data_IF_072389854823
#
_entry.id   IF_072389854823
#
_cell.length_a   1.000
_cell.length_b   1.000
_cell.length_c   1.000
_cell.angle_alpha   90.00
_cell.angle_beta   90.00
_cell.angle_gamma   90.00
#
_symmetry.space_group_name_H-M   'P 1'
#
loop_
_entity.id
_entity.type
_entity.pdbx_description
1 polymer ?
#
# COMPACT_ATOMS: atom_id res chain seq x y z
N UNK A 1 35.24 62.52 9.23
CA UNK A 1 33.68 62.34 9.45
C UNK A 1 33.97 60.97 9.60
N UNK A 2 33.65 60.17 10.93
CA UNK A 2 33.06 58.56 10.95
C UNK A 2 32.16 58.35 10.46
N UNK A 3 31.75 57.05 9.45
CA UNK A 3 30.86 56.64 9.62
C UNK A 3 30.60 55.36 10.30
N UNK A 4 29.53 55.37 11.06
CA UNK A 4 29.45 54.36 12.15
C UNK A 4 28.29 53.23 11.47
N UNK A 5 28.76 52.01 10.98
CA UNK A 5 28.27 51.04 10.46
C UNK A 5 27.36 50.16 11.99
N UNK A 6 26.46 50.68 12.18
CA UNK A 6 25.40 50.45 12.81
C UNK A 6 24.68 48.58 11.98
N UNK A 7 25.53 47.98 12.33
CA UNK A 7 25.19 46.23 12.85
C UNK A 7 24.24 46.18 13.51
N UNK A 8 23.10 46.06 13.66
CA UNK A 8 22.18 45.91 14.43
C UNK A 8 21.95 44.09 15.08
N UNK A 9 23.03 43.72 15.89
CA UNK A 9 23.02 42.46 16.56
C UNK A 9 21.72 42.38 17.25
N UNK A 10 20.79 42.57 16.32
CA UNK A 10 18.76 41.74 17.16
C UNK A 10 19.55 40.28 16.52
N UNK A 11 19.28 39.54 18.26
CA UNK A 11 18.97 37.89 17.92
C UNK A 11 17.73 37.78 17.10
N UNK A 12 18.38 36.64 16.03
CA UNK A 12 17.50 36.31 15.15
C UNK A 12 16.79 34.81 15.85
N UNK A 13 15.21 35.65 16.59
CA UNK A 13 14.58 35.16 17.18
C UNK A 13 13.35 34.59 15.99
N UNK A 14 12.37 33.41 16.24
CA UNK A 14 11.43 32.73 15.80
C UNK A 14 10.29 33.91 15.86
N UNK A 15 9.59 33.96 14.63
CA UNK A 15 8.37 34.84 15.17
C UNK A 15 7.48 33.84 15.47
N UNK A 16 6.52 34.41 16.57
CA UNK A 16 5.50 33.77 17.55
C UNK A 16 4.67 33.16 17.09
N UNK A 17 4.70 33.16 15.51
CA UNK A 17 3.50 32.42 14.41
C UNK A 17 4.56 31.11 14.13
N UNK A 18 6.10 31.24 14.45
CA UNK A 18 7.05 30.25 13.85
C UNK A 18 7.30 29.43 15.24
N UNK A 19 7.15 29.73 16.23
CA UNK A 19 6.88 29.17 17.35
C UNK A 19 5.45 28.36 17.92
N UNK A 20 4.89 29.02 17.62
CA UNK A 20 3.01 28.20 17.70
C UNK A 20 3.30 26.79 16.47
N UNK A 21 3.78 27.07 15.37
CA UNK A 21 3.71 26.11 14.48
C UNK A 21 4.36 25.03 15.17
N UNK A 22 5.92 25.73 15.59
CA UNK A 22 6.71 24.60 16.06
C UNK A 22 6.45 23.66 16.98
N UNK A 23 5.39 24.42 18.20
CA UNK A 23 4.87 23.76 18.93
C UNK A 23 4.06 22.47 19.02
N UNK A 24 2.86 22.93 17.64
CA UNK A 24 1.88 22.36 17.32
C UNK A 24 2.38 20.83 16.35
N UNK A 25 3.34 21.24 15.61
CA UNK A 25 4.16 20.12 14.79
C UNK A 25 4.64 19.22 16.36
N UNK A 26 5.10 19.41 17.14
CA UNK A 26 5.96 18.94 17.69
C UNK A 26 4.62 17.83 18.94
N UNK A 27 3.73 18.90 18.95
CA UNK A 27 2.82 18.03 19.70
C UNK A 27 1.94 17.01 18.66
N UNK A 28 1.72 17.26 17.40
CA UNK A 28 1.37 16.03 16.41
C UNK A 28 2.53 14.50 16.19
N UNK A 29 3.76 15.16 16.44
CA UNK A 29 4.34 14.10 16.24
C UNK A 29 4.07 13.39 17.99
N UNK A 30 4.49 13.80 18.82
CA UNK A 30 4.51 13.11 20.29
C UNK A 30 2.96 12.32 20.25
N UNK A 31 2.00 12.21 19.61
CA UNK A 31 0.80 12.37 19.48
C UNK A 31 0.68 10.58 18.64
N UNK A 32 1.44 11.20 17.52
CA UNK A 32 1.38 9.93 16.44
C UNK A 32 2.40 8.96 16.93
N UNK A 33 3.79 8.76 17.61
CA UNK A 33 4.25 8.36 18.31
C UNK A 33 3.55 7.32 19.81
N UNK A 34 2.80 8.12 20.48
CA UNK A 34 2.03 7.20 21.33
C UNK A 34 0.21 6.50 20.37
N UNK A 35 0.15 7.10 19.76
CA UNK A 35 -0.71 6.26 18.33
C UNK A 35 -0.27 4.28 17.91
N UNK A 36 1.28 5.07 18.00
CA UNK A 36 2.38 3.46 17.19
C UNK A 36 2.50 2.97 18.40
N UNK A 37 2.69 3.77 19.90
CA UNK A 37 3.23 2.74 20.79
C UNK A 37 1.90 2.02 21.21
N UNK A 38 0.65 2.37 21.05
CA UNK A 38 -0.81 1.88 21.42
C UNK A 38 -1.16 0.77 20.31
N UNK A 39 -0.68 0.80 19.43
CA UNK A 39 -0.68 -0.05 18.10
C UNK A 39 -0.03 -1.69 18.56
N UNK A 40 1.48 -0.71 18.91
CA UNK A 40 2.12 -2.19 18.86
C UNK A 40 2.10 -2.96 20.64
N UNK A 41 1.42 -2.46 21.33
CA UNK A 41 1.14 -2.87 22.59
C UNK A 41 -0.03 -3.96 22.08
N UNK A 42 -1.28 -3.32 21.36
CA UNK A 42 -2.53 -3.71 21.24
C UNK A 42 -2.20 -5.06 20.55
N UNK A 43 -0.93 -5.20 19.38
CA UNK A 43 -0.97 -6.42 18.58
C UNK A 43 -0.43 -7.37 19.47
N UNK A 44 0.45 -7.12 20.10
CA UNK A 44 1.67 -7.69 21.39
C UNK A 44 -0.18 -8.31 22.73
N UNK A 45 -0.86 -7.52 22.96
CA UNK A 45 -2.46 -7.81 23.47
C UNK A 45 -3.53 -8.80 23.00
N UNK A 46 -3.20 -8.96 21.60
CA UNK A 46 -3.81 -9.28 20.89
C UNK A 46 -5.94 -8.19 21.29
N UNK A 47 -5.35 -7.24 21.34
CA UNK A 47 -6.84 -6.24 21.24
C UNK A 47 -7.03 -5.95 20.33
N UNK A 48 -8.85 -6.42 19.76
CA UNK A 48 -9.60 -5.73 18.85
C UNK A 48 -9.65 -4.44 18.49
N UNK A 49 -8.80 -3.58 18.44
CA UNK A 49 -9.30 -2.33 18.21
C UNK A 49 -9.08 -2.18 16.67
N UNK A 50 -9.76 -1.08 16.18
CA UNK A 50 -9.78 -1.41 14.16
C UNK A 50 -7.98 -0.68 13.87
N UNK A 51 -7.53 -1.03 13.42
CA UNK A 51 -6.20 -0.64 12.78
C UNK A 51 -6.61 0.68 11.83
N UNK A 52 -5.95 1.72 12.32
CA UNK A 52 -5.54 2.70 11.22
C UNK A 52 -3.96 3.09 10.80
N UNK A 53 -3.72 3.73 9.39
CA UNK A 53 -3.07 3.66 8.91
C UNK A 53 -2.34 4.83 9.27
N UNK A 54 -3.50 6.03 9.32
CA UNK A 54 -2.69 7.14 10.01
C UNK A 54 -1.73 7.11 11.34
N UNK A 55 -1.59 5.97 11.93
CA UNK A 55 -1.09 5.41 12.75
C UNK A 55 0.62 5.53 12.91
N UNK A 56 0.55 5.13 11.34
CA UNK A 56 2.24 5.26 10.39
C UNK A 56 2.38 6.68 9.73
N UNK A 57 3.44 7.51 9.87
CA UNK A 57 3.48 8.76 9.36
C UNK A 57 4.08 8.49 8.06
N UNK A 58 3.21 9.09 7.16
CA UNK A 58 3.49 9.03 5.81
C UNK A 58 5.12 9.65 5.68
N UNK A 59 5.93 9.28 4.86
CA UNK A 59 7.35 9.45 4.82
C UNK A 59 7.41 10.35 2.85
N UNK A 60 7.77 11.18 2.74
CA UNK A 60 7.65 11.75 1.18
C UNK A 60 8.82 11.13 0.97
N UNK A 61 10.54 10.81 1.53
CA UNK A 61 11.25 10.36 0.84
C UNK A 61 11.50 8.83 -0.01
N UNK A 62 10.52 8.28 1.28
CA UNK A 62 9.97 6.81 0.82
C UNK A 62 9.18 6.63 -0.46
N UNK A 63 8.26 7.98 -0.60
CA UNK A 63 7.34 7.84 -1.46
C UNK A 63 5.91 7.45 -0.86
N UNK A 64 5.60 7.76 0.41
CA UNK A 64 4.50 6.97 1.01
C UNK A 64 3.23 7.94 0.81
N UNK A 65 2.17 7.84 0.33
CA UNK A 65 0.88 8.05 0.81
C UNK A 65 0.05 7.45 0.83
N UNK A 66 -0.78 7.61 1.47
CA UNK A 66 -2.00 6.53 2.24
C UNK A 66 -3.04 6.61 1.20
N UNK A 67 -3.93 6.09 1.15
CA UNK A 67 -5.00 5.96 0.67
C UNK A 67 -6.05 6.13 1.86
N UNK A 68 -7.35 6.78 1.07
CA UNK A 68 -8.70 6.72 1.67
C UNK A 68 -8.93 6.09 2.58
N UNK A 69 -9.52 5.77 3.53
CA UNK A 69 -10.69 4.41 4.17
C UNK A 69 -11.25 4.19 2.92
N UNK A 70 -12.13 4.53 2.17
CA UNK A 70 -12.86 3.91 1.22
C UNK A 70 -12.24 3.73 0.09
N UNK A 71 -11.09 4.04 -0.12
CA UNK A 71 -10.51 3.40 -1.28
C UNK A 71 -9.78 2.33 -0.72
N UNK A 72 -9.00 2.49 0.10
CA UNK A 72 -8.98 1.17 1.02
C UNK A 72 -9.54 -0.22 1.25
N UNK A 73 -10.33 0.17 1.50
CA UNK A 73 -11.83 -1.06 1.91
C UNK A 73 -12.30 -1.48 0.58
N UNK A 74 -12.76 -0.46 -0.51
CA UNK A 74 -12.99 -0.97 -2.33
C UNK A 74 -11.81 -2.06 -2.77
N UNK A 75 -10.50 -1.66 -2.66
CA UNK A 75 -9.61 -2.49 -2.82
C UNK A 75 -9.83 -3.92 -1.99
N UNK A 76 -9.45 -4.13 -0.75
CA UNK A 76 -9.81 -4.84 0.03
C UNK A 76 -11.06 -5.45 0.10
N UNK A 77 -11.91 -5.14 -0.08
CA UNK A 77 -13.57 -6.07 -0.51
C UNK A 77 -13.02 -6.70 -1.50
N UNK A 78 -13.11 -6.39 -2.89
CA UNK A 78 -12.76 -6.87 -4.19
C UNK A 78 -11.32 -7.97 -4.01
N UNK A 79 -10.91 -7.75 -3.10
CA UNK A 79 -9.71 -8.61 -3.26
C UNK A 79 -9.97 -10.18 -2.34
N UNK A 80 -11.15 -9.47 -1.02
CA UNK A 80 -11.91 -10.46 -0.33
C UNK A 80 -12.66 -11.58 -0.64
N UNK A 81 -13.26 -11.17 -2.03
CA UNK A 81 -14.22 -11.64 -2.71
C UNK A 81 -14.19 -13.04 -3.48
N UNK A 82 -14.91 -14.08 -2.83
CA UNK A 82 -14.61 -15.33 -3.43
C UNK A 82 -13.35 -16.02 -2.53
N UNK A 83 -13.02 -15.32 -1.94
CA UNK A 83 -11.30 -15.93 -0.70
C UNK A 83 -11.99 -17.16 -0.16
N UNK A 84 -11.32 -18.14 -0.01
CA UNK A 84 -11.63 -19.16 1.16
C UNK A 84 -10.27 -19.30 1.85
N UNK A 85 -10.12 -19.92 3.26
CA UNK A 85 -9.14 -20.17 4.03
C UNK A 85 -7.79 -20.47 3.38
N UNK A 86 -8.11 -21.21 2.44
CA UNK A 86 -6.53 -21.40 1.47
C UNK A 86 -6.11 -20.72 0.80
N UNK A 87 -6.76 -19.46 0.53
CA UNK A 87 -6.37 -18.30 -0.73
C UNK A 87 -5.42 -17.67 0.46
N UNK A 88 -4.37 -17.07 -0.34
CA UNK A 88 -3.22 -15.58 0.34
C UNK A 88 -3.83 -14.80 -0.90
N UNK A 89 -3.56 -13.46 -0.01
CA UNK A 89 -3.59 -12.12 -0.36
C UNK A 89 -2.01 -11.76 -0.19
N UNK A 90 -1.71 -10.73 -1.41
CA UNK A 90 -0.46 -10.36 -1.12
C UNK A 90 -1.00 -8.47 -1.18
N UNK A 91 -0.25 -7.96 -0.33
CA UNK A 91 -0.38 -6.31 -0.43
C UNK A 91 1.59 -5.84 -0.36
N UNK A 92 1.25 -5.10 -1.94
CA UNK A 92 2.91 -4.76 -2.31
C UNK A 92 2.71 -3.45 -2.29
N UNK A 93 3.92 -2.90 -1.05
CA UNK A 93 3.51 -1.45 -1.25
C UNK A 93 2.92 -0.87 -1.24
N UNK A 94 1.81 -1.58 -0.65
CA UNK A 94 0.03 -0.97 -0.47
C UNK A 94 -0.13 -1.30 1.47
N UNK A 95 0.22 -0.27 2.42
CA UNK A 95 0.03 -0.88 3.17
C UNK A 95 -0.94 -0.32 3.96
N UNK A 96 -1.99 0.71 3.22
CA UNK A 96 -2.98 0.92 3.26
C UNK A 96 -4.38 -0.20 3.34
N UNK A 97 -4.12 -0.79 2.09
CA UNK A 97 -4.91 -1.97 1.35
C UNK A 97 -5.18 -3.18 2.68
N UNK A 98 -3.84 -3.58 3.24
CA UNK A 98 -3.79 -3.98 4.32
C UNK A 98 -4.23 -4.40 5.61
N UNK A 99 -4.20 -2.89 5.68
CA UNK A 99 -4.26 -2.39 6.90
C UNK A 99 -6.35 -2.63 7.00
N UNK A 100 -6.72 -2.24 5.67
CA UNK A 100 -8.36 -2.63 4.98
C UNK A 100 -8.66 -4.19 5.39
N UNK A 101 -7.59 -4.71 4.56
CA UNK A 101 -8.28 -6.57 4.60
C UNK A 101 -7.95 -7.06 6.00
N UNK A 102 -6.63 -6.37 7.28
CA UNK A 102 -6.77 -6.59 8.19
C UNK A 102 -8.22 -6.38 9.24
N UNK A 103 -8.57 -5.13 9.24
CA UNK A 103 -9.64 -4.46 9.49
C UNK A 103 -11.19 -5.37 9.45
N UNK A 104 -10.92 -6.33 7.86
CA UNK A 104 -12.32 -6.42 7.34
C UNK A 104 -12.36 -7.71 7.86
N UNK A 105 -10.96 -8.45 8.11
CA UNK A 105 -11.19 -10.34 8.78
C UNK A 105 -11.32 -10.08 10.33
N UNK A 106 -11.46 -9.26 10.92
CA UNK A 106 -11.07 -8.86 12.57
C UNK A 106 -12.87 -8.51 12.40
N UNK A 107 -13.56 -7.98 11.49
CA UNK A 107 -14.81 -7.90 11.86
C UNK A 107 -15.70 -9.51 11.03
N UNK A 108 -15.12 -10.16 10.84
CA UNK A 108 -15.89 -11.43 10.56
C UNK A 108 -16.55 -12.48 11.63
N UNK A 109 -17.03 -12.98 11.37
CA UNK A 109 -17.14 -14.00 12.40
C UNK A 109 -16.35 -15.37 12.41
N UNK A 110 -16.26 -15.81 13.69
CA UNK A 110 -15.41 -16.72 13.97
C UNK A 110 -15.61 -18.26 12.71
N UNK A 111 -16.89 -18.18 11.86
CA UNK A 111 -17.02 -19.86 11.47
C UNK A 111 -16.54 -19.29 9.49
N UNK A 112 -16.08 -17.56 9.30
CA UNK A 112 -16.10 -16.87 8.27
C UNK A 112 -14.56 -17.33 7.54
N UNK A 113 -14.54 -17.97 6.21
CA UNK A 113 -12.83 -18.25 5.75
C UNK A 113 -12.02 -17.03 6.27
N UNK A 114 -10.95 -17.05 6.53
CA UNK A 114 -10.01 -15.88 7.00
C UNK A 114 -8.58 -16.46 6.03
N UNK A 115 -8.44 -15.84 4.68
CA UNK A 115 -7.53 -16.15 4.11
C UNK A 115 -6.07 -15.60 4.69
N UNK A 116 -4.62 -16.12 4.15
CA UNK A 116 -3.39 -16.03 4.49
C UNK A 116 -2.88 -14.50 4.24
N UNK A 117 -2.73 -13.53 4.80
CA UNK A 117 -2.15 -11.73 3.86
C UNK A 117 -0.60 -12.19 4.17
N UNK A 118 -0.47 -11.19 3.69
CA UNK A 118 1.04 -10.92 3.73
C UNK A 118 1.54 -9.22 3.19
N UNK A 119 2.01 -8.87 3.77
CA UNK A 119 2.33 -7.27 3.74
C UNK A 119 3.55 -7.58 2.74
N UNK A 120 4.14 -7.05 1.98
CA UNK A 120 5.67 -6.61 1.26
C UNK A 120 5.60 -5.29 1.23
N UNK A 121 6.72 -4.77 2.46
CA UNK A 121 7.15 -3.29 2.62
C UNK A 121 8.55 -2.83 2.84
N UNK A 122 9.02 -2.03 2.06
CA UNK A 122 10.01 -1.24 2.86
C UNK A 122 10.20 -0.72 4.23
N UNK A 123 8.81 -0.02 4.48
CA UNK A 123 9.18 0.14 6.25
C UNK A 123 8.81 -0.40 7.32
N UNK A 124 10.07 -0.31 7.84
CA UNK A 124 10.18 -1.60 8.82
C UNK A 124 9.00 -1.64 10.27
N UNK A 125 8.42 -0.40 10.56
CA UNK A 125 7.67 0.32 11.10
C UNK A 125 6.10 -0.57 11.22
N UNK A 126 6.07 -1.45 10.02
CA UNK A 126 5.45 -2.09 9.78
C UNK A 126 5.54 -3.80 10.36
N UNK A 127 6.59 -3.95 10.79
CA UNK A 127 7.38 -5.32 11.30
C UNK A 127 6.46 -5.85 12.77
N UNK A 128 5.94 -4.79 13.45
CA UNK A 128 4.91 -4.89 14.18
C UNK A 128 3.67 -5.89 14.02
N UNK A 129 3.08 -6.62 12.71
CA UNK A 129 2.62 -7.23 12.05
C UNK A 129 3.11 -8.69 11.66
N UNK A 130 2.78 -9.72 12.17
CA UNK A 130 3.46 -10.83 12.14
C UNK A 130 2.85 -11.39 10.37
N UNK A 131 2.44 -10.50 9.63
CA UNK A 131 2.18 -10.89 8.24
C UNK A 131 3.41 -10.21 7.32
N UNK A 132 4.00 -9.05 7.88
CA UNK A 132 4.99 -8.51 7.50
C UNK A 132 6.22 -9.20 6.74
N UNK A 133 6.33 -8.88 5.49
CA UNK A 133 7.73 -9.43 4.88
C UNK A 133 8.72 -8.04 4.73
N UNK A 134 10.15 -7.56 5.00
CA UNK A 134 10.50 -6.37 4.59
C UNK A 134 11.01 -6.77 2.79
N UNK A 135 10.47 -5.54 1.94
CA UNK A 135 10.53 -5.22 0.58
C UNK A 135 11.39 -4.52 0.24
N UNK A 136 12.63 -4.76 -0.69
CA UNK A 136 12.85 -3.40 -1.29
C UNK A 136 12.34 -3.85 -2.85
N UNK A 137 12.02 -2.61 -3.39
CA UNK A 137 11.82 -2.77 -4.98
C UNK A 137 13.14 -2.75 -5.70
N UNK A 138 14.16 -2.91 -5.57
CA UNK A 138 15.26 -2.87 -6.17
C UNK A 138 16.01 -4.13 -5.99
N UNK A 139 15.79 -5.29 -5.06
CA UNK A 139 15.49 -6.23 -4.59
C UNK A 139 14.61 -7.31 -5.24
N UNK A 140 13.59 -7.30 -6.29
CA UNK A 140 12.79 -7.57 -6.11
C UNK A 140 12.00 -8.94 -6.17
N UNK A 141 13.10 -9.89 -5.90
CA UNK A 141 12.93 -11.69 -6.01
C UNK A 141 13.44 -12.04 -4.37
N UNK A 142 13.95 -10.85 -3.80
CA UNK A 142 14.81 -11.25 -2.41
C UNK A 142 13.84 -11.56 -1.51
N UNK A 143 13.14 -12.51 -1.71
CA UNK A 143 11.75 -12.78 -1.19
C UNK A 143 11.51 -14.05 -0.19
N UNK A 144 10.79 -14.54 0.59
CA UNK A 144 10.90 -15.83 1.51
C UNK A 144 10.44 -16.82 0.48
N UNK A 145 10.95 -18.03 0.05
CA UNK A 145 10.67 -18.71 -1.15
C UNK A 145 9.34 -19.54 -1.13
N UNK A 146 9.11 -19.93 -0.10
CA UNK A 146 7.13 -20.13 0.04
C UNK A 146 6.10 -19.35 -0.51
N UNK A 147 6.83 -17.88 -0.78
CA UNK A 147 5.89 -17.04 -1.25
C UNK A 147 6.02 -17.46 -3.22
N UNK A 148 6.48 -17.87 -3.54
CA UNK A 148 6.85 -18.17 -4.70
C UNK A 148 5.52 -19.36 -5.35
N UNK A 149 4.63 -18.17 -6.37
CA UNK A 149 3.39 -18.43 -7.15
C UNK A 149 2.29 -18.59 -6.32
N UNK A 150 2.54 -18.37 -4.56
CA UNK A 150 1.00 -18.28 -3.92
C UNK A 150 0.35 -17.82 -4.18
N UNK A 151 0.43 -17.15 -4.18
CA UNK A 151 -0.36 -15.70 -3.96
C UNK A 151 -2.11 -15.41 -5.15
N UNK A 152 -2.81 -15.85 -5.09
CA UNK A 152 -4.63 -15.93 -5.23
C UNK A 152 -4.88 -14.24 -5.66
N UNK A 153 -4.55 -13.45 -5.22
CA UNK A 153 -4.73 -11.98 -5.34
C UNK A 153 -3.44 -11.07 -4.50
N UNK A 154 -3.71 -9.75 -4.87
CA UNK A 154 -2.51 -8.92 -5.10
C UNK A 154 -3.34 -7.86 -5.42
N UNK A 155 -2.60 -6.75 -4.06
CA UNK A 155 -2.67 -5.43 -4.64
C UNK A 155 -1.43 -5.27 -4.56
N UNK A 156 -1.39 -4.45 -5.54
CA UNK A 156 0.24 -3.13 -5.56
C UNK A 156 0.40 -1.48 -5.87
N UNK A 157 0.71 -0.77 -5.13
CA UNK A 157 1.40 0.51 -5.12
C UNK A 157 2.50 0.74 -4.90
N UNK A 158 3.21 0.99 -6.34
CA UNK A 158 4.84 0.92 -6.76
C UNK A 158 5.07 2.28 -6.11
N UNK A 159 6.57 2.40 -5.12
CA UNK A 159 6.30 3.52 -4.52
C UNK A 159 7.00 4.90 -5.77
N UNK A 160 7.18 4.59 -6.94
CA UNK A 160 7.84 5.59 -7.87
C UNK A 160 7.11 5.55 -9.10
N UNK A 161 6.99 6.69 -9.58
CA UNK A 161 5.87 6.55 -11.19
C UNK A 161 7.35 6.61 -11.93
N UNK A 162 8.18 5.69 -12.25
CA UNK A 162 8.55 5.52 -13.17
C UNK A 162 9.40 4.29 -13.97
N UNK A 163 9.56 4.17 -15.17
CA UNK A 163 9.60 2.85 -15.80
C UNK A 163 10.24 1.61 -15.24
N UNK A 164 11.77 1.85 -14.49
CA UNK A 164 12.42 0.78 -13.63
C UNK A 164 11.70 0.20 -12.60
N UNK A 165 11.07 0.84 -11.76
CA UNK A 165 10.22 0.83 -10.55
C UNK A 165 8.99 0.21 -11.11
N UNK A 166 8.22 0.19 -12.17
CA UNK A 166 6.97 -0.50 -12.41
C UNK A 166 7.27 -2.16 -12.74
N UNK A 167 8.81 -2.01 -13.64
CA UNK A 167 9.78 -3.12 -14.13
C UNK A 167 9.88 -4.40 -13.03
N UNK A 168 10.12 -3.32 -12.10
CA UNK A 168 10.93 -4.36 -10.76
C UNK A 168 9.20 -5.02 -10.09
N UNK A 169 8.18 -4.05 -9.78
CA UNK A 169 6.98 -4.35 -9.48
C UNK A 169 6.37 -5.60 -10.10
N UNK A 170 6.63 -5.43 -11.82
CA UNK A 170 5.74 -6.10 -12.12
C UNK A 170 6.62 -7.55 -12.23
N UNK A 171 7.84 -7.62 -12.11
CA UNK A 171 8.76 -8.67 -11.43
C UNK A 171 8.20 -9.73 -10.09
N UNK A 172 8.39 -8.93 -9.35
CA UNK A 172 7.65 -9.18 -8.18
C UNK A 172 6.40 -10.28 -8.31
N UNK A 173 5.23 -9.24 -8.46
CA UNK A 173 3.91 -9.43 -8.79
C UNK A 173 4.35 -10.69 -9.68
N UNK A 174 4.24 -10.95 -10.72
CA UNK A 174 4.23 -12.42 -11.31
C UNK A 174 5.41 -13.24 -10.69
N UNK A 175 6.37 -13.21 -10.22
CA UNK A 175 7.15 -13.99 -9.30
C UNK A 175 5.82 -14.52 -7.83
N UNK A 176 5.11 -13.92 -7.25
CA UNK A 176 4.30 -14.00 -6.29
C UNK A 176 2.86 -14.73 -6.66
N UNK A 177 2.31 -14.81 -7.94
CA UNK A 177 0.78 -14.74 -8.73
C UNK A 177 1.27 -16.12 -8.68
N UNK A 178 0.36 -16.95 -8.36
CA UNK A 178 -0.48 -18.14 -8.54
C UNK A 178 -0.35 -18.68 -9.96
N UNK A 179 0.20 -19.29 -10.36
CA UNK A 179 0.05 -19.64 -12.35
C UNK A 179 -1.59 -20.31 -12.77
N UNK A 180 -1.78 -19.89 -13.36
CA UNK A 180 -2.88 -20.76 -14.20
C UNK A 180 -2.86 -21.52 -14.20
N UNK A 181 -4.15 -22.62 -13.44
CA UNK A 181 -3.91 -23.93 -13.74
C UNK A 181 -4.04 -24.50 -15.31
N UNK A 182 -2.99 -25.39 -15.67
CA UNK A 182 -3.53 -25.61 -16.82
C UNK A 182 -4.15 -26.71 -17.12
N UNK A 183 -4.56 -27.67 -16.36
CA UNK A 183 -5.43 -28.66 -16.16
C UNK A 183 -6.96 -28.50 -16.96
N UNK A 184 -7.45 -28.90 -17.48
CA UNK A 184 -8.74 -28.61 -18.33
C UNK A 184 -9.77 -29.14 -16.89
N UNK A 185 -9.08 -30.03 -15.73
CA UNK A 185 -9.92 -30.19 -14.52
C UNK A 185 -9.94 -29.54 -13.39
N UNK A 186 -9.05 -28.66 -13.53
CA UNK A 186 -9.12 -27.48 -12.62
C UNK A 186 -9.08 -25.84 -13.06
N UNK A 187 -10.10 -25.56 -12.83
CA UNK A 187 -11.05 -23.71 -13.51
C UNK A 187 -10.35 -23.05 -12.27
N UNK A 188 -9.27 -23.42 -11.62
CA UNK A 188 -9.01 -22.08 -11.03
C UNK A 188 -8.55 -21.30 -11.85
N UNK A 189 -9.09 -19.17 -11.72
CA UNK A 189 -8.74 -18.83 -12.23
C UNK A 189 -7.05 -18.40 -12.09
N UNK A 190 -6.29 -17.65 -12.72
CA UNK A 190 -5.40 -16.71 -12.84
C UNK A 190 -5.30 -15.88 -11.74
N UNK A 191 -4.26 -15.39 -10.61
CA UNK A 191 -4.26 -14.60 -10.19
C UNK A 191 -4.37 -13.52 -9.96
N UNK A 192 -5.73 -12.71 -9.35
CA UNK A 192 -6.66 -11.42 -9.24
C UNK A 192 -5.10 -10.42 -9.08
N UNK A 193 -5.05 -9.00 -9.71
CA UNK A 193 -4.32 -8.52 -9.47
C UNK A 193 -4.74 -7.16 -9.81
N UNK A 194 -4.71 -6.32 -8.84
CA UNK A 194 -4.90 -5.03 -8.97
C UNK A 194 -3.67 -4.36 -8.49
N UNK A 195 -3.75 -3.26 -9.00
CA UNK A 195 -2.23 -2.38 -9.53
C UNK A 195 -3.08 -0.48 -9.42
N UNK A 196 -2.45 0.03 -8.38
CA UNK A 196 -2.93 1.60 -8.86
C UNK A 196 -1.50 2.37 -8.80
N UNK A 197 -1.76 2.95 -9.87
CA UNK A 197 -0.49 3.92 -10.02
C UNK A 197 -0.65 5.38 -10.61
N UNK A 198 0.21 6.11 -10.81
CA UNK A 198 0.05 7.41 -11.65
C UNK A 198 -0.67 7.19 -12.89
N UNK A 199 -1.53 8.19 -13.30
CA UNK A 199 -2.04 7.85 -14.83
C UNK A 199 -0.99 7.81 -15.93
N UNK A 200 -0.05 8.93 -15.87
CA UNK A 200 1.07 8.70 -16.88
C UNK A 200 1.69 7.36 -16.99
N UNK A 201 1.55 6.46 -15.98
CA UNK A 201 2.28 4.81 -16.63
C UNK A 201 1.07 3.94 -17.18
N UNK A 202 0.26 4.42 -17.75
CA UNK A 202 -1.13 3.80 -18.46
C UNK A 202 -0.37 2.81 -19.29
N UNK A 203 -0.16 3.22 -20.00
CA UNK A 203 0.76 3.09 -21.43
C UNK A 203 1.49 1.99 -20.75
N UNK A 204 2.55 1.80 -20.09
CA UNK A 204 3.58 0.73 -19.42
C UNK A 204 2.53 -0.13 -18.73
N UNK A 205 2.25 0.11 -17.80
CA UNK A 205 1.24 -0.67 -17.23
C UNK A 205 0.24 -1.92 -17.75
N UNK A 206 -0.31 -1.14 -19.05
CA UNK A 206 -1.32 -1.76 -19.75
C UNK A 206 -0.91 -2.76 -21.04
N UNK A 207 0.39 -2.72 -21.14
CA UNK A 207 0.69 -3.33 -22.44
C UNK A 207 0.93 -4.93 -21.72
N UNK A 208 0.48 -5.88 -22.63
CA UNK A 208 0.21 -7.28 -22.41
C UNK A 208 1.90 -7.30 -21.84
N UNK A 209 3.16 -6.64 -22.39
CA UNK A 209 4.20 -7.38 -22.36
C UNK A 209 4.82 -7.58 -20.72
N UNK A 210 4.39 -6.57 -20.03
CA UNK A 210 4.89 -6.45 -18.74
C UNK A 210 3.45 -7.22 -17.51
N UNK A 211 3.10 -7.13 -17.76
CA UNK A 211 2.09 -7.84 -17.12
C UNK A 211 1.32 -9.79 -17.39
N UNK A 212 2.53 -9.75 -18.32
CA UNK A 212 1.67 -10.82 -19.64
C UNK A 212 1.44 -12.33 -18.70
N UNK A 213 2.16 -12.53 -17.81
CA UNK A 213 2.26 -14.13 -17.20
C UNK A 213 0.83 -14.06 -16.05
N UNK A 214 -0.10 -12.70 -15.91
CA UNK A 214 -1.41 -12.48 -14.91
C UNK A 214 -2.17 -11.88 -15.77
N UNK A 215 -2.20 -11.98 -17.18
CA UNK A 215 -2.90 -12.06 -18.21
C UNK A 215 -3.31 -10.49 -18.21
N UNK A 216 -2.20 -9.59 -18.46
CA UNK A 216 -2.29 -8.53 -18.31
C UNK A 216 -3.12 -7.49 -17.39
N UNK A 217 -3.10 -6.62 -17.73
CA UNK A 217 -3.75 -5.08 -16.50
C UNK A 217 -4.89 -4.31 -17.93
N UNK A 218 -5.57 -4.15 -17.34
CA UNK A 218 -6.23 -3.16 -17.61
C UNK A 218 -7.23 -0.83 -16.71
N UNK A 219 -7.02 -0.58 -17.07
CA UNK A 219 -7.33 0.48 -16.71
C UNK A 219 -8.91 0.03 -16.37
N UNK A 220 -9.10 0.15 -15.36
CA UNK A 220 -10.52 0.10 -14.30
C UNK A 220 -11.51 1.54 -14.62
N UNK A 221 -12.66 1.44 -14.19
CA UNK A 221 -13.85 2.97 -14.20
C UNK A 221 -12.95 3.10 -12.47
N UNK A 222 -12.69 2.80 -11.81
CA UNK A 222 -12.14 3.26 -10.29
C UNK A 222 -11.11 4.22 -10.63
N UNK A 223 -11.18 5.32 -9.43
CA UNK A 223 -10.56 6.40 -9.40
C UNK A 223 -10.02 6.22 -7.52
N UNK A 224 -8.49 5.87 -7.63
CA UNK A 224 -8.07 5.93 -6.14
C UNK A 224 -8.13 7.20 -5.70
N UNK A 225 -8.41 7.43 -4.17
CA UNK A 225 -8.27 8.44 -3.61
C UNK A 225 -7.36 8.47 -2.58
N UNK A 226 -6.53 9.67 -1.78
CA UNK A 226 -5.63 9.60 -1.02
C UNK A 226 -6.11 10.20 0.15
N UNK A 227 -5.82 9.74 1.39
CA UNK A 227 -5.80 10.74 2.73
C UNK A 227 -5.47 12.45 2.67
N UNK A 228 -3.89 12.63 1.97
CA UNK A 228 -3.49 13.45 2.24
C UNK A 228 -3.32 13.98 0.56
N UNK A 229 -3.64 15.00 0.01
CA UNK A 229 -3.81 15.55 -1.23
C UNK A 229 -2.52 15.51 -1.84
N UNK A 230 -2.45 14.83 -2.87
CA UNK A 230 -1.61 14.35 -4.22
C UNK A 230 -1.96 15.34 -5.67
N UNK A 231 -1.03 16.16 -6.17
CA UNK A 231 -1.10 16.84 -7.16
C UNK A 231 -1.40 15.82 -8.69
N UNK A 232 -0.72 14.56 -8.48
CA UNK A 232 -0.77 13.71 -9.50
C UNK A 232 -2.17 12.97 -9.20
N UNK A 233 -2.70 12.49 -10.58
CA UNK A 233 -4.09 11.54 -11.11
C UNK A 233 -3.54 10.16 -10.73
N UNK A 234 -3.94 9.69 -10.18
CA UNK A 234 -3.78 8.15 -9.68
C UNK A 234 -4.76 6.93 -10.15
N UNK A 235 -5.04 6.02 -11.14
CA UNK A 235 -5.80 5.19 -11.88
C UNK A 235 -5.45 4.13 -11.14
N UNK A 236 -6.82 3.00 -11.15
CA UNK A 236 -6.46 1.71 -10.44
C UNK A 236 -6.65 0.70 -11.90
N UNK A 237 -5.87 -0.16 -12.22
CA UNK A 237 -5.60 -1.25 -13.28
C UNK A 237 -5.10 -2.87 -12.55
N UNK A 238 -6.47 -3.44 -13.56
CA UNK A 238 -6.64 -5.24 -12.94
C UNK A 238 -7.02 -6.07 -14.21
N UNK A 239 -6.86 -7.06 -13.63
CA UNK A 239 -7.23 -8.52 -14.90
C UNK A 239 -8.76 -8.81 -14.16
N UNK A 240 -9.39 -8.25 -13.63
CA UNK A 240 -10.71 -8.54 -13.17
C UNK A 240 -11.41 -7.34 -13.39
N UNK A 241 -12.79 -7.69 -13.29
CA UNK A 241 -13.84 -6.45 -12.79
C UNK A 241 -14.52 -7.05 -11.94
N UNK A 242 -15.10 -6.26 -10.73
CA UNK A 242 -16.00 -6.52 -9.93
C UNK A 242 -17.49 -5.56 -9.68
N UNK A 243 -17.80 -5.66 -8.18
CA UNK A 243 -18.97 -4.42 -8.15
C UNK A 243 -18.79 -3.39 -7.61
N UNK A 244 -17.31 -2.88 -7.95
CA UNK A 244 -16.80 -1.76 -7.33
C UNK A 244 -16.36 -0.97 -8.62
N UNK A 245 -15.56 -1.87 -9.63
CA UNK A 245 -15.35 -1.67 -10.78
C UNK A 245 -15.54 -2.43 -12.46
N UNK A 246 -15.59 -1.86 -13.12
CA UNK A 246 -15.45 -2.30 -14.78
C UNK A 246 -14.33 -1.77 -15.48
N UNK A 247 -13.39 -2.49 -16.71
CA UNK A 247 -12.62 -1.61 -17.22
C UNK A 247 -13.24 -0.71 -18.20
N UNK A 248 -12.18 0.44 -18.25
CA UNK A 248 -12.46 1.18 -19.53
C UNK A 248 -12.00 1.00 -20.85
N UNK A 249 -12.55 0.37 -21.81
CA UNK A 249 -12.56 0.40 -23.06
C UNK A 249 -12.01 1.92 -23.65
#
# INVERSE_FOLDING_TARGET
MGLSEDFDDEPITLSSHALDALTSFYADRDALKAKFEDLRDSAERRQEKPLSIAAFAEDWQESQFWYSDETASTIAEALLDGCTENSTIAAVSAPSVFVALKNALAARGEDEPKPRLVLLEHDSRFAVFPEYVFYDCNQPLKLPDDLKGACDRIACDPPFLNEDCQTKEATTIQWLARPRSQSPNDPSPAARVVLCTGERMQDLVTTTRLYGDVGGLRTTTFRPQHASKLSNDFYCYANFECTAWQWRD
#
